data_IF_771959656001
#
_entry.id   IF_771959656001
#
_cell.length_a   1.000
_cell.length_b   1.000
_cell.length_c   1.000
_cell.angle_alpha   90.00
_cell.angle_beta   90.00
_cell.angle_gamma   90.00
#
_symmetry.space_group_name_H-M   'P 1'
#
loop_
_entity.id
_entity.type
_entity.pdbx_description
1 polymer ?
#
# COMPACT_ATOMS: atom_id res chain seq x y z
N UNK A 1 4.53 5.46 4.12
CA UNK A 1 2.94 5.48 5.08
C UNK A 1 2.18 5.11 4.34
N UNK A 2 0.91 5.00 4.93
CA UNK A 2 -0.01 4.81 5.45
C UNK A 2 -1.17 5.57 5.57
N UNK A 3 -1.98 6.51 5.07
CA UNK A 3 -3.17 7.72 5.51
C UNK A 3 -4.43 7.36 4.64
N UNK A 4 -5.32 7.87 5.62
CA UNK A 4 -6.59 7.68 5.07
C UNK A 4 -7.34 8.93 5.08
N UNK A 5 -7.87 8.99 3.37
CA UNK A 5 -8.66 10.03 2.79
C UNK A 5 -10.02 9.26 2.43
N UNK A 6 -11.08 9.68 3.32
CA UNK A 6 -12.66 8.91 2.61
C UNK A 6 -12.66 7.97 2.26
N UNK A 7 -12.52 7.78 0.72
CA UNK A 7 -12.79 6.15 0.35
C UNK A 7 -11.46 5.74 -0.44
N UNK A 8 -9.98 6.23 0.54
CA UNK A 8 -9.11 6.07 -0.31
C UNK A 8 -8.32 5.67 0.80
N UNK A 9 -7.15 4.78 0.54
CA UNK A 9 -5.84 4.69 1.19
C UNK A 9 -4.64 5.42 -0.03
N UNK A 10 -4.36 6.63 0.75
CA UNK A 10 -2.81 7.22 -0.10
C UNK A 10 -1.70 6.69 0.24
N UNK A 11 -0.42 5.80 -0.35
CA UNK A 11 0.10 5.30 -0.01
C UNK A 11 1.22 6.54 0.01
N UNK A 12 2.33 6.61 0.81
CA UNK A 12 3.21 7.53 0.59
C UNK A 12 4.94 6.95 0.05
N UNK A 13 5.81 6.90 -0.23
CA UNK A 13 6.74 6.72 -0.52
C UNK A 13 7.71 8.01 -0.16
N UNK A 14 8.53 7.75 1.13
CA UNK A 14 9.32 8.98 1.23
C UNK A 14 10.85 8.44 1.37
N UNK A 15 10.61 7.45 0.59
CA UNK A 15 12.35 7.37 0.03
C UNK A 15 13.00 7.56 -1.24
N UNK A 16 13.97 7.27 -1.31
CA UNK A 16 14.66 7.52 -2.80
C UNK A 16 14.26 6.72 -3.73
N UNK A 17 13.88 5.09 -3.42
CA UNK A 17 13.70 4.21 -4.09
C UNK A 17 12.29 4.26 -4.92
N UNK A 18 12.31 2.85 -5.95
CA UNK A 18 10.82 2.15 -6.33
C UNK A 18 10.61 1.44 -5.44
N UNK A 19 9.29 1.93 -4.89
CA UNK A 19 8.41 0.63 -4.18
C UNK A 19 7.99 0.03 -5.22
N UNK A 20 7.94 -1.89 -5.57
CA UNK A 20 7.00 -2.51 -6.02
C UNK A 20 5.76 -2.66 -5.16
N UNK A 21 4.26 -2.39 -4.82
CA UNK A 21 3.77 -3.10 -4.04
C UNK A 21 2.80 -4.30 -4.96
N UNK A 22 2.65 -5.43 -4.15
CA UNK A 22 1.92 -6.18 -5.39
C UNK A 22 0.29 -6.24 -4.55
N UNK A 23 0.28 -6.55 -3.12
CA UNK A 23 -0.96 -6.53 -2.36
C UNK A 23 -1.11 -5.41 -1.78
N UNK A 24 -2.11 -4.75 -1.46
CA UNK A 24 -2.65 -4.06 0.06
C UNK A 24 -4.09 -4.47 -0.09
N UNK A 25 -3.69 -5.31 1.89
CA UNK A 25 -5.02 -6.24 2.05
C UNK A 25 -5.91 -5.48 3.30
N UNK A 26 -7.14 -4.91 2.86
CA UNK A 26 -7.81 -5.19 4.31
C UNK A 26 -8.74 -6.11 5.21
N UNK A 27 -7.58 -7.13 5.70
CA UNK A 27 -8.05 -7.95 6.81
C UNK A 27 -7.30 -9.30 5.51
N UNK A 28 -8.47 -9.84 4.83
CA UNK A 28 -8.45 -10.99 4.30
C UNK A 28 -8.77 -10.23 2.59
N UNK A 29 -9.35 -9.28 2.50
CA UNK A 29 -9.46 -8.53 1.37
C UNK A 29 -8.83 -7.50 0.54
N UNK A 30 -7.96 -8.45 -0.26
CA UNK A 30 -6.97 -8.08 -1.66
C UNK A 30 -7.94 -6.27 -1.82
N UNK A 31 -7.26 -4.97 -2.10
CA UNK A 31 -7.85 -3.54 -2.44
C UNK A 31 -7.55 -3.29 -3.38
N UNK A 32 -6.12 -3.76 -4.17
CA UNK A 32 -5.82 -3.07 -5.08
C UNK A 32 -6.04 -3.83 -5.95
N UNK A 33 -6.41 -3.50 -7.32
CA UNK A 33 -6.91 -4.10 -8.56
C UNK A 33 -5.78 -4.20 -9.13
N UNK A 34 -4.48 -3.85 -9.16
CA UNK A 34 -2.98 -4.13 -10.02
C UNK A 34 -2.08 -4.20 -8.89
N UNK A 35 -1.08 -4.27 -9.78
CA UNK A 35 0.66 -3.85 -8.96
C UNK A 35 0.77 -2.67 -8.82
N UNK A 36 1.10 -1.88 -7.85
CA UNK A 36 1.44 -0.68 -7.80
C UNK A 36 2.69 -0.42 -7.93
N UNK A 37 3.83 0.13 -8.85
CA UNK A 37 4.93 1.09 -8.66
C UNK A 37 4.68 2.27 -8.77
N UNK A 38 5.40 2.27 -7.14
CA UNK A 38 5.20 3.50 -6.59
C UNK A 38 6.65 4.40 -6.67
N UNK A 39 6.79 5.85 -7.08
CA UNK A 39 7.65 6.12 -7.71
C UNK A 39 8.76 6.95 -6.22
N UNK A 40 9.66 6.97 -6.43
CA UNK A 40 10.73 8.29 -5.13
C UNK A 40 9.73 8.94 -4.39
N UNK A 41 9.71 9.45 -3.40
CA UNK A 41 9.12 11.08 -3.21
C UNK A 41 7.61 11.53 -3.57
N UNK A 42 7.10 9.89 -3.69
CA UNK A 42 5.46 10.11 -4.11
C UNK A 42 4.47 9.92 -3.54
N UNK A 43 3.06 9.92 -3.59
CA UNK A 43 1.47 9.81 -4.01
C UNK A 43 1.61 8.77 -4.49
N UNK A 44 0.79 7.60 -3.92
CA UNK A 44 -0.48 6.51 -4.91
C UNK A 44 -1.86 6.70 -3.98
N UNK A 45 -2.90 6.84 -4.52
CA UNK A 45 -4.06 6.66 -4.09
C UNK A 45 -4.73 5.30 -5.19
N UNK A 46 -4.87 4.19 -3.86
CA UNK A 46 -5.97 3.28 -3.58
C UNK A 46 -7.52 3.39 -3.27
N UNK A 47 -8.23 3.36 -4.52
CA UNK A 47 -9.33 3.17 -3.81
C UNK A 47 -10.01 2.38 -3.33
N UNK A 48 -10.69 2.56 -1.90
CA UNK A 48 -11.48 1.50 -1.71
C UNK A 48 -12.64 1.42 -1.84
N UNK A 49 -13.21 -0.04 -2.01
CA UNK A 49 -14.10 -0.84 -2.38
C UNK A 49 -15.10 -0.64 -1.49
N UNK A 50 -15.05 -1.15 -0.12
CA UNK A 50 -15.61 -1.53 1.38
C UNK A 50 -15.04 -0.28 2.44
N UNK A 51 -15.48 -0.43 3.27
CA UNK A 51 -15.44 0.04 4.63
C UNK A 51 -14.22 0.40 5.54
N UNK A 52 -13.64 1.48 5.59
CA UNK A 52 -12.10 1.69 5.88
C UNK A 52 -11.97 0.91 7.32
N UNK A 53 -10.97 0.04 7.45
CA UNK A 53 -9.92 -0.33 8.75
C UNK A 53 -8.88 0.48 9.16
N UNK A 54 -8.28 0.70 10.16
CA UNK A 54 -7.49 1.24 10.64
C UNK A 54 -5.89 0.52 10.52
N UNK A 55 -6.14 -0.40 10.08
CA UNK A 55 -4.79 -1.33 10.07
C UNK A 55 -5.10 -2.24 8.56
N UNK A 56 -3.72 -2.04 7.77
CA UNK A 56 -3.93 -2.88 6.11
C UNK A 56 -1.93 -3.44 6.62
N UNK A 57 -2.38 -4.47 5.60
CA UNK A 57 -1.25 -5.55 5.23
C UNK A 57 -0.72 -5.07 3.86
N UNK A 58 -0.18 -4.46 3.71
CA UNK A 58 1.27 -4.50 2.60
C UNK A 58 2.07 -5.61 2.09
N UNK A 59 2.01 -5.63 1.38
CA UNK A 59 3.21 -6.55 0.65
C UNK A 59 4.18 -6.13 -0.45
N UNK A 60 5.43 -6.16 -0.37
CA UNK A 60 6.12 -5.65 -1.51
C UNK A 60 7.63 -6.25 -1.67
N UNK A 61 8.29 -6.37 -3.51
CA UNK A 61 8.78 -6.89 -3.48
C UNK A 61 10.17 -6.04 -3.14
N UNK A 62 11.38 -7.13 -3.05
CA UNK A 62 12.69 -5.95 -2.24
C UNK A 62 13.70 -6.53 -3.60
N UNK A 63 14.57 -5.76 -3.83
CA UNK A 63 15.74 -5.88 -5.09
C UNK A 63 16.30 -7.09 -5.12
N UNK A 64 15.93 -8.34 -4.05
CA UNK A 64 16.26 -9.90 -4.47
C UNK A 64 14.88 -11.24 -4.76
N UNK A 65 13.83 -10.00 -5.32
CA UNK A 65 12.62 -10.63 -5.37
C UNK A 65 12.05 -11.48 -4.55
N UNK A 66 12.49 -11.12 -2.91
CA UNK A 66 11.59 -11.52 -1.80
C UNK A 66 10.48 -10.35 -2.08
N UNK A 67 9.33 -11.27 -1.62
CA UNK A 67 7.61 -11.05 -0.84
C UNK A 67 8.20 -10.70 0.52
N UNK A 68 7.89 -9.17 0.82
CA UNK A 68 8.37 -8.63 2.23
C UNK A 68 6.44 -8.27 2.71
N UNK A 69 5.98 -8.86 3.97
CA UNK A 69 4.81 -8.70 3.77
C UNK A 69 4.96 -7.66 5.49
N UNK A 70 3.80 -6.48 5.23
CA UNK A 70 3.89 -5.31 6.97
C UNK A 70 2.71 -5.18 6.99
N UNK A 71 1.98 -5.05 8.48
CA UNK A 71 0.79 -4.32 9.11
C UNK A 71 1.36 -2.91 9.05
N UNK A 72 0.32 -2.70 8.88
CA UNK A 72 0.58 -1.07 8.76
C UNK A 72 -0.64 -0.25 9.21
N UNK A 73 -0.76 0.80 10.24
CA UNK A 73 -1.91 1.41 10.66
C UNK A 73 -1.81 2.77 9.88
N UNK A 74 -3.44 2.70 9.04
CA UNK A 74 -3.50 4.19 8.89
C UNK A 74 -3.09 5.47 9.74
N UNK A 75 -2.56 6.54 9.20
CA UNK A 75 -2.45 7.34 9.57
C UNK A 75 -3.30 9.14 9.19
#
# INVERSE_FOLDING_TARGET
GLFRSNKAVIMKNDTANWITVTDVKAGNTKINDQTIMLPPLSTQNINMKYASTSQYEVTIIDDNGNYISSKMNVK
#
